data_IF_237542856615
#
_entry.id   IF_237542856615
#
_cell.length_a   1.000
_cell.length_b   1.000
_cell.length_c   1.000
_cell.angle_alpha   90.00
_cell.angle_beta   90.00
_cell.angle_gamma   90.00
#
_symmetry.space_group_name_H-M   'P 1'
#
loop_
_entity.id
_entity.type
_entity.pdbx_description
1 polymer ?
#
# COMPACT_ATOMS: atom_id res chain seq x y z
N UNK A 1 77.26 -9.79 68.20
CA UNK A 1 76.27 -10.51 67.08
C UNK A 1 74.47 -10.16 66.90
N UNK A 2 74.35 -10.12 65.90
CA UNK A 2 72.67 -9.37 65.46
C UNK A 2 72.06 -8.32 65.08
N UNK A 3 72.11 -7.40 65.08
CA UNK A 3 71.47 -6.32 64.88
C UNK A 3 70.34 -6.85 63.56
N UNK A 4 68.90 -6.42 63.73
CA UNK A 4 68.04 -5.72 62.94
C UNK A 4 67.14 -5.27 63.51
N UNK A 5 66.63 -3.85 62.96
CA UNK A 5 65.91 -2.60 63.09
C UNK A 5 64.23 -2.59 62.99
N UNK A 6 63.72 -1.66 63.79
CA UNK A 6 62.39 -1.07 64.05
C UNK A 6 61.82 -0.95 62.30
N UNK A 7 60.08 -0.73 62.47
CA UNK A 7 60.02 -0.43 61.52
C UNK A 7 58.33 0.02 61.99
N UNK A 8 57.80 0.96 61.80
CA UNK A 8 56.42 1.22 62.55
C UNK A 8 55.51 1.37 60.89
N UNK A 9 54.66 0.43 60.32
CA UNK A 9 53.87 0.30 59.65
C UNK A 9 52.24 1.08 59.45
N UNK A 10 52.46 2.43 59.34
CA UNK A 10 50.96 3.31 59.01
C UNK A 10 50.25 2.78 58.31
N UNK A 11 48.85 2.47 58.80
CA UNK A 11 48.05 2.13 57.67
C UNK A 11 47.04 3.34 56.90
N UNK A 12 47.22 3.57 55.83
CA UNK A 12 46.10 4.56 55.25
C UNK A 12 45.37 3.50 54.63
N UNK A 13 44.14 4.15 55.29
CA UNK A 13 42.98 4.19 54.99
C UNK A 13 42.62 4.44 53.46
N UNK A 14 42.91 3.78 52.20
CA UNK A 14 42.29 4.19 51.02
C UNK A 14 40.74 3.71 50.67
N UNK A 15 39.94 4.92 50.80
CA UNK A 15 38.28 4.60 50.72
C UNK A 15 38.52 4.65 49.18
N UNK A 16 38.69 3.55 48.32
CA UNK A 16 37.98 2.96 46.83
C UNK A 16 36.87 3.43 46.83
N UNK A 17 36.55 4.39 46.17
CA UNK A 17 35.16 5.02 45.47
C UNK A 17 35.05 4.19 44.53
N UNK A 18 34.31 3.04 44.37
CA UNK A 18 33.86 2.03 43.56
C UNK A 18 32.79 2.84 42.73
N UNK A 19 32.82 3.24 41.59
CA UNK A 19 31.99 4.00 40.81
C UNK A 19 30.68 3.27 40.63
N UNK A 20 29.05 3.60 41.49
CA UNK A 20 28.32 2.38 41.04
C UNK A 20 27.76 2.22 39.56
N UNK A 21 27.91 1.35 39.70
CA UNK A 21 27.81 0.08 37.99
C UNK A 21 26.32 1.25 37.65
N UNK A 22 26.24 2.11 36.83
CA UNK A 22 25.35 3.09 36.27
C UNK A 22 24.05 2.44 36.03
N UNK A 23 22.57 2.59 36.84
CA UNK A 23 21.39 1.84 36.37
C UNK A 23 21.39 2.26 34.73
N UNK A 24 21.49 0.74 33.93
CA UNK A 24 21.60 0.62 32.65
C UNK A 24 20.25 0.15 32.40
N UNK A 25 19.38 1.66 31.86
CA UNK A 25 18.01 1.73 31.01
C UNK A 25 17.21 1.92 32.35
N UNK A 26 17.25 2.83 33.25
CA UNK A 26 16.31 3.61 34.10
C UNK A 26 17.01 4.46 35.17
N UNK A 27 16.42 4.95 35.78
CA UNK A 27 16.51 5.92 37.21
C UNK A 27 15.55 5.20 38.19
N UNK A 28 16.17 4.95 39.52
CA UNK A 28 15.47 5.20 40.59
C UNK A 28 15.13 6.44 41.39
N UNK A 29 14.23 7.22 41.53
CA UNK A 29 14.32 8.53 41.85
C UNK A 29 13.02 8.29 42.80
N UNK A 30 13.26 8.19 44.36
CA UNK A 30 12.60 7.64 45.56
C UNK A 30 11.96 6.82 45.38
N UNK A 31 10.72 6.41 44.97
CA UNK A 31 9.91 5.01 45.08
C UNK A 31 9.52 4.68 43.33
N UNK A 32 10.31 5.71 42.78
CA UNK A 32 9.53 5.48 41.42
C UNK A 32 10.83 5.20 40.29
N UNK A 33 10.57 4.23 39.33
CA UNK A 33 11.06 3.79 38.29
C UNK A 33 10.95 5.02 36.68
N UNK A 34 12.37 5.77 36.92
CA UNK A 34 12.18 6.52 35.84
C UNK A 34 12.74 6.49 34.57
N UNK A 35 11.58 6.46 33.58
CA UNK A 35 12.44 6.17 31.99
C UNK A 35 11.88 7.51 31.42
N UNK A 36 12.78 7.97 30.78
CA UNK A 36 12.45 9.28 30.37
C UNK A 36 13.79 9.69 29.32
N UNK A 37 14.79 9.19 28.86
CA UNK A 37 15.69 9.31 28.30
C UNK A 37 16.04 8.79 26.97
N UNK A 38 16.40 8.82 26.16
CA UNK A 38 16.66 7.76 24.86
C UNK A 38 17.71 6.90 25.73
N UNK A 39 18.70 7.19 26.60
CA UNK A 39 19.93 6.28 26.72
C UNK A 39 18.82 4.96 27.71
N UNK A 40 17.97 5.16 28.10
CA UNK A 40 16.95 4.37 29.27
C UNK A 40 16.69 3.45 28.50
N UNK A 41 15.84 3.78 27.09
CA UNK A 41 15.39 3.31 25.79
C UNK A 41 16.19 1.99 25.03
N UNK A 42 17.68 2.55 25.05
CA UNK A 42 18.78 1.82 24.32
C UNK A 42 18.68 0.95 25.18
N UNK A 43 18.98 0.52 26.23
CA UNK A 43 18.96 -0.64 27.36
C UNK A 43 18.30 -1.46 27.33
N UNK A 44 16.34 -1.50 27.07
CA UNK A 44 15.83 -1.83 26.57
C UNK A 44 15.69 -2.73 25.64
N UNK A 45 15.05 -4.15 25.99
CA UNK A 45 14.81 -5.31 24.99
C UNK A 45 13.32 -4.61 24.09
N UNK A 46 13.97 -3.68 23.16
CA UNK A 46 12.71 -3.53 21.79
C UNK A 46 12.59 -4.20 20.57
N UNK A 47 11.38 -4.38 19.98
CA UNK A 47 11.51 -5.05 18.60
C UNK A 47 12.09 -4.05 17.80
N UNK A 48 12.89 -4.04 16.91
CA UNK A 48 13.82 -3.14 16.34
C UNK A 48 13.54 -2.55 15.23
N UNK A 49 12.86 -3.34 14.78
CA UNK A 49 11.88 -2.86 13.63
C UNK A 49 10.25 -1.99 13.48
N UNK A 50 9.89 -2.12 14.66
CA UNK A 50 8.36 -1.87 15.24
C UNK A 50 7.95 -0.35 16.14
N UNK A 51 9.53 0.26 16.37
CA UNK A 51 9.59 1.54 17.17
C UNK A 51 10.91 1.99 16.52
N UNK A 52 11.04 3.39 16.26
CA UNK A 52 11.55 4.38 16.24
C UNK A 52 12.14 5.20 17.74
N UNK A 53 13.86 5.63 18.07
CA UNK A 53 13.64 6.81 19.38
C UNK A 53 13.78 7.96 18.42
N UNK A 54 12.81 9.37 18.87
CA UNK A 54 13.47 10.23 18.11
C UNK A 54 14.00 11.13 18.50
N UNK A 55 14.85 12.55 17.92
CA UNK A 55 15.58 13.46 18.02
C UNK A 55 15.10 14.19 19.76
N UNK A 56 13.89 14.11 20.25
CA UNK A 56 13.58 14.31 21.52
C UNK A 56 13.71 13.03 22.87
N UNK A 57 13.97 11.69 22.16
CA UNK A 57 14.78 10.79 23.42
C UNK A 57 13.12 9.91 23.35
N UNK A 58 11.48 10.48 22.40
CA UNK A 58 10.67 9.59 22.52
C UNK A 58 10.48 8.49 21.69
N UNK A 59 10.32 7.23 22.44
CA UNK A 59 9.76 5.63 22.00
C UNK A 59 8.57 6.05 20.73
N UNK A 60 8.65 6.08 19.65
CA UNK A 60 7.77 6.05 19.01
C UNK A 60 7.22 4.80 18.40
N UNK A 61 6.32 4.15 18.02
CA UNK A 61 5.71 2.75 17.21
C UNK A 61 6.23 3.69 15.73
N UNK A 62 6.56 2.59 14.84
CA UNK A 62 6.88 2.61 13.42
C UNK A 62 5.96 2.46 13.00
N UNK A 63 4.89 3.39 12.27
CA UNK A 63 3.85 3.34 11.49
C UNK A 63 4.27 2.44 10.07
N UNK A 64 3.47 1.43 10.70
CA UNK A 64 3.35 0.57 9.69
C UNK A 64 1.88 0.22 8.63
N UNK A 65 1.88 1.72 7.81
CA UNK A 65 1.01 1.22 6.95
C UNK A 65 0.81 0.77 5.36
N UNK A 66 -0.05 -0.55 5.60
CA UNK A 66 -0.04 -1.24 4.30
C UNK A 66 -0.70 -0.44 3.21
N UNK A 67 0.55 -0.09 2.12
CA UNK A 67 -0.20 0.86 1.30
C UNK A 67 -1.44 -0.74 0.45
N UNK A 68 -2.25 -0.69 0.20
CA UNK A 68 -3.26 -1.76 -0.16
C UNK A 68 -3.38 -0.84 -1.57
N UNK A 69 -2.90 -1.46 -2.47
CA UNK A 69 -3.73 -1.17 -4.33
C UNK A 69 -5.21 -2.10 -4.24
N UNK A 70 -5.45 -1.11 -4.47
CA UNK A 70 -7.61 -1.24 -4.32
C UNK A 70 -7.83 -2.18 -5.57
N UNK A 71 -6.56 -1.89 -7.08
CA UNK A 71 -6.88 -2.18 -8.47
C UNK A 71 -6.47 -4.20 -8.28
N UNK A 72 -5.40 -4.41 -7.59
CA UNK A 72 -4.83 -5.87 -7.19
C UNK A 72 -6.05 -6.43 -6.21
N UNK A 73 -6.68 -6.10 -5.59
CA UNK A 73 -8.15 -6.78 -4.91
C UNK A 73 -9.25 -7.38 -5.85
N UNK A 74 -8.97 -8.83 -6.11
CA UNK A 74 -9.81 -9.58 -7.04
C UNK A 74 -10.60 -10.18 -5.80
N UNK A 75 -11.21 -10.16 -4.70
CA UNK A 75 -12.22 -10.25 -3.86
C UNK A 75 -13.60 -9.26 -4.12
N UNK A 76 -13.21 -8.26 -4.96
CA UNK A 76 -14.27 -7.56 -4.98
C UNK A 76 -14.76 -7.54 -6.79
N UNK A 77 -15.81 -8.53 -6.46
CA UNK A 77 -16.94 -8.44 -7.74
C UNK A 77 -18.46 -8.06 -7.73
N UNK A 78 -18.52 -7.12 -8.39
CA UNK A 78 -20.32 -7.10 -8.49
C UNK A 78 -21.13 -7.17 -9.77
N UNK A 79 -21.99 -8.18 -9.14
CA UNK A 79 -22.78 -8.54 -10.26
C UNK A 79 -23.51 -7.35 -11.38
N UNK A 80 -23.32 -7.24 -12.41
CA UNK A 80 -24.28 -6.31 -13.44
C UNK A 80 -24.75 -7.58 -14.46
N UNK A 81 -26.30 -6.50 -15.08
CA UNK A 81 -26.94 -6.82 -16.14
C UNK A 81 -26.02 -6.08 -17.18
N UNK A 82 -25.93 -6.86 -18.29
CA UNK A 82 -25.51 -6.12 -19.60
C UNK A 82 -26.90 -6.19 -20.42
N UNK A 83 -27.50 -5.60 -20.88
CA UNK A 83 -28.42 -5.47 -21.89
C UNK A 83 -28.38 -5.23 -23.46
N UNK A 84 -27.26 -4.29 -23.75
CA UNK A 84 -26.68 -4.26 -25.12
C UNK A 84 -25.40 -5.37 -25.45
N UNK A 85 -25.25 -5.41 -26.38
CA UNK A 85 -24.06 -6.24 -26.92
C UNK A 85 -22.91 -4.92 -27.17
N UNK A 86 -22.96 -4.10 -26.79
CA UNK A 86 -22.53 -2.79 -27.67
C UNK A 86 -21.21 -2.11 -26.83
N UNK A 87 -21.58 -2.72 -25.69
CA UNK A 87 -20.96 -1.64 -24.18
C UNK A 87 -19.58 -2.61 -24.12
N UNK A 88 -18.03 -1.71 -24.86
CA UNK A 88 -17.00 -1.90 -24.73
C UNK A 88 -16.38 -1.75 -22.90
N UNK A 89 -16.70 -2.33 -22.01
CA UNK A 89 -16.37 -2.62 -20.42
C UNK A 89 -14.81 -3.58 -20.56
N UNK A 90 -13.75 -2.99 -20.21
CA UNK A 90 -13.26 -3.89 -20.22
C UNK A 90 -12.74 -4.32 -18.65
N UNK A 91 -13.54 -4.04 -17.72
CA UNK A 91 -13.25 -4.40 -16.24
C UNK A 91 -14.03 -5.61 -15.68
N UNK A 92 -14.80 -6.62 -17.08
CA UNK A 92 -16.07 -7.69 -16.91
C UNK A 92 -15.66 -8.81 -17.29
N UNK A 93 -15.95 -9.60 -15.96
CA UNK A 93 -15.86 -11.28 -16.47
C UNK A 93 -16.99 -11.60 -16.92
N UNK A 94 -17.33 -12.32 -17.30
CA UNK A 94 -18.56 -13.25 -18.40
C UNK A 94 -18.43 -14.53 -17.98
N UNK A 95 -19.40 -15.48 -17.29
CA UNK A 95 -19.59 -17.10 -17.29
C UNK A 95 -21.25 -17.38 -17.84
N UNK A 96 -20.78 -18.09 -18.25
CA UNK A 96 -21.73 -19.11 -18.97
C UNK A 96 -23.23 -19.72 -17.98
N UNK A 97 -24.15 -19.26 -18.26
CA UNK A 97 -25.04 -19.84 -17.39
C UNK A 97 -25.52 -20.92 -17.74
N UNK A 98 -25.45 -22.08 -16.87
CA UNK A 98 -25.82 -23.58 -17.28
C UNK A 98 -27.34 -23.77 -16.14
N UNK A 99 -27.72 -24.55 -16.63
CA UNK A 99 -29.31 -25.26 -16.04
C UNK A 99 -28.38 -26.16 -15.19
N UNK A 100 -29.64 -27.01 -14.07
CA UNK A 100 -29.79 -28.18 -13.31
C UNK A 100 -28.62 -29.39 -14.15
N UNK A 101 -28.83 -29.22 -14.82
CA UNK A 101 -28.08 -30.78 -15.61
C UNK A 101 -26.83 -29.78 -16.36
N UNK A 102 -26.30 -28.67 -15.84
CA UNK A 102 -25.04 -28.62 -16.76
C UNK A 102 -24.90 -28.22 -17.97
N UNK A 103 -26.61 -27.91 -18.85
CA UNK A 103 -26.24 -27.20 -20.23
C UNK A 103 -26.57 -26.15 -20.16
N UNK A 104 -25.77 -25.27 -21.11
CA UNK A 104 -25.90 -23.91 -21.86
C UNK A 104 -27.39 -23.33 -21.95
N UNK A 105 -27.57 -22.35 -20.24
CA UNK A 105 -28.93 -21.89 -20.06
C UNK A 105 -29.28 -20.64 -21.65
N UNK A 106 -30.54 -21.05 -22.47
CA UNK A 106 -30.50 -19.77 -23.89
C UNK A 106 -31.87 -19.26 -23.58
N UNK A 107 -31.72 -17.50 -24.22
CA UNK A 107 -32.66 -16.62 -24.01
C UNK A 107 -33.65 -17.25 -25.14
N UNK A 108 -34.93 -16.49 -25.19
CA UNK A 108 -35.58 -16.50 -25.79
C UNK A 108 -35.81 -16.63 -27.50
N UNK A 109 -34.55 -15.80 -27.61
CA UNK A 109 -33.84 -15.88 -29.34
C UNK A 109 -32.63 -16.86 -29.35
N UNK A 110 -32.32 -18.11 -28.01
CA UNK A 110 -31.62 -18.66 -28.41
C UNK A 110 -30.18 -18.44 -28.31
N UNK A 111 -29.81 -17.39 -27.92
CA UNK A 111 -28.48 -16.59 -27.41
C UNK A 111 -27.94 -17.49 -26.24
N UNK A 112 -27.01 -17.87 -25.78
CA UNK A 112 -26.59 -18.40 -24.73
C UNK A 112 -26.20 -17.21 -23.81
N UNK A 113 -26.74 -17.41 -22.24
CA UNK A 113 -27.08 -16.11 -20.98
C UNK A 113 -25.85 -16.65 -20.33
N UNK A 114 -25.26 -15.48 -19.94
CA UNK A 114 -24.41 -15.06 -19.46
C UNK A 114 -24.52 -14.20 -17.81
N UNK A 115 -23.68 -14.76 -16.98
CA UNK A 115 -23.44 -13.88 -15.64
C UNK A 115 -22.52 -13.17 -15.80
N UNK A 116 -22.55 -11.93 -15.36
CA UNK A 116 -21.56 -10.56 -15.60
C UNK A 116 -20.84 -10.51 -14.54
N UNK A 117 -19.67 -9.96 -13.95
CA UNK A 117 -19.26 -9.91 -12.71
C UNK A 117 -18.28 -8.79 -13.04
N UNK A 118 -18.56 -7.31 -12.53
CA UNK A 118 -17.22 -6.07 -12.62
C UNK A 118 -16.53 -6.20 -11.50
N UNK A 119 -15.39 -6.21 -11.88
CA UNK A 119 -14.17 -5.73 -11.14
C UNK A 119 -13.54 -4.71 -10.75
N UNK A 120 -12.61 -4.20 -9.80
CA UNK A 120 -11.43 -3.23 -9.87
C UNK A 120 -10.20 -3.08 -11.55
N UNK A 121 -10.41 -2.24 -11.79
CA UNK A 121 -9.71 -2.00 -13.17
C UNK A 121 -10.28 -1.34 -14.31
N UNK A 122 -9.38 -1.47 -15.30
CA UNK A 122 -9.86 -0.17 -16.15
C UNK A 122 -11.30 -0.47 -17.00
N UNK A 123 -12.16 0.35 -17.34
CA UNK A 123 -13.58 0.09 -17.57
C UNK A 123 -13.72 0.42 -19.05
N UNK A 124 -12.80 1.68 -19.05
CA UNK A 124 -13.21 2.04 -20.46
C UNK A 124 -11.91 3.43 -21.25
N UNK A 125 -11.90 3.11 -22.17
CA UNK A 125 -10.89 4.19 -23.16
C UNK A 125 -11.25 4.80 -23.94
N UNK A 126 -11.03 6.27 -24.50
CA UNK A 126 -11.24 6.87 -25.72
C UNK A 126 -10.51 6.42 -26.95
N UNK A 127 -9.22 5.80 -26.60
CA UNK A 127 -8.38 5.31 -28.01
C UNK A 127 -7.65 4.53 -27.26
N UNK A 128 -7.19 4.01 -28.47
CA UNK A 128 -6.00 2.72 -28.21
C UNK A 128 -6.74 1.82 -26.72
N UNK A 129 -7.43 1.37 -27.09
CA UNK A 129 -8.47 0.47 -26.22
C UNK A 129 -7.90 -0.76 -25.42
N UNK A 130 -7.13 -1.60 -26.53
CA UNK A 130 -6.12 -2.89 -26.16
C UNK A 130 -4.71 -2.57 -25.65
N UNK A 131 -4.62 -0.86 -25.05
CA UNK A 131 -3.26 -0.95 -24.43
C UNK A 131 -3.47 -0.31 -23.34
N UNK A 132 -4.69 -0.11 -23.05
CA UNK A 132 -5.69 0.42 -21.47
C UNK A 132 -5.27 -0.34 -20.59
N UNK A 133 -5.11 -1.60 -20.53
CA UNK A 133 -5.15 -2.75 -19.76
C UNK A 133 -3.71 -3.04 -19.19
N UNK A 134 -2.25 -1.96 -19.58
CA UNK A 134 -1.31 -1.96 -19.27
C UNK A 134 -1.10 -0.59 -17.84
N UNK A 135 -2.19 -0.01 -17.86
CA UNK A 135 -2.00 1.05 -16.96
C UNK A 135 -2.20 0.44 -15.13
N UNK A 136 -2.82 -0.74 -15.52
CA UNK A 136 -3.10 -1.96 -13.82
C UNK A 136 -2.31 -3.05 -13.96
N UNK A 137 -1.41 -3.51 -15.14
CA UNK A 137 -0.57 -4.33 -14.81
C UNK A 137 0.24 -4.87 -14.01
N UNK A 138 0.61 -3.18 -13.27
CA UNK A 138 1.89 -3.58 -12.57
C UNK A 138 3.25 -3.57 -13.53
N UNK A 139 3.17 -3.67 -14.11
CA UNK A 139 4.90 -4.00 -15.32
C UNK A 139 4.55 -2.06 -15.32
N UNK A 140 6.55 -1.67 -14.80
CA UNK A 140 6.62 -0.07 -15.64
C UNK A 140 7.00 0.07 -16.73
N UNK A 141 7.17 -0.84 -18.01
CA UNK A 141 7.60 -0.77 -19.29
C UNK A 141 6.56 -0.56 -20.02
N UNK A 142 5.36 -1.22 -19.91
CA UNK A 142 4.47 -1.39 -20.03
C UNK A 142 3.29 -0.31 -19.92
N UNK A 143 2.43 0.86 -20.98
CA UNK A 143 1.58 1.86 -20.88
C UNK A 143 0.71 1.84 -21.84
N UNK A 144 -0.12 2.74 -21.85
CA UNK A 144 -1.33 3.21 -22.54
C UNK A 144 -1.03 4.44 -22.79
N UNK A 145 -1.15 5.08 -23.87
CA UNK A 145 -0.93 6.09 -25.01
C UNK A 145 -2.01 6.08 -26.23
N UNK A 146 -2.82 7.01 -26.60
CA UNK A 146 -3.45 7.23 -27.38
C UNK A 146 -3.10 7.42 -28.73
N UNK A 147 -3.62 7.36 -29.52
CA UNK A 147 -3.51 7.54 -30.98
C UNK A 147 -3.47 8.63 -31.28
N UNK A 148 -1.94 9.66 -32.07
CA UNK A 148 -2.25 10.80 -31.66
C UNK A 148 -2.84 11.54 -32.75
N UNK A 149 -3.49 10.76 -33.90
CA UNK A 149 -4.50 11.10 -34.96
C UNK A 149 -6.02 10.98 -34.23
N UNK A 150 -6.44 10.77 -33.06
CA UNK A 150 -7.38 10.66 -32.64
C UNK A 150 -7.77 12.17 -31.97
N UNK A 151 -9.07 12.34 -32.21
CA UNK A 151 -9.06 14.04 -31.16
C UNK A 151 -8.96 13.73 -29.56
N UNK A 152 -8.59 14.95 -28.94
CA UNK A 152 -7.82 15.02 -28.18
C UNK A 152 -9.46 14.61 -27.16
N UNK A 153 -10.68 14.37 -27.51
CA UNK A 153 -11.39 14.29 -26.28
C UNK A 153 -11.87 13.20 -26.33
N UNK A 154 -10.97 11.85 -27.47
CA UNK A 154 -10.33 10.54 -26.81
C UNK A 154 -9.68 10.14 -25.92
N UNK A 155 -8.84 11.32 -25.70
CA UNK A 155 -7.83 11.15 -24.96
C UNK A 155 -7.92 10.66 -24.00
N UNK A 156 -8.36 9.40 -23.17
CA UNK A 156 -8.85 9.48 -21.54
C UNK A 156 -8.94 7.98 -21.52
N UNK A 157 -8.60 7.58 -20.12
CA UNK A 157 -8.84 6.26 -19.36
C UNK A 157 -9.96 6.25 -18.70
N UNK A 158 -11.01 5.54 -18.57
CA UNK A 158 -11.13 5.34 -17.16
C UNK A 158 -11.12 4.22 -15.96
N UNK A 159 -11.14 4.55 -14.72
CA UNK A 159 -10.46 3.40 -14.00
C UNK A 159 -12.14 3.05 -13.21
N UNK A 160 -12.18 2.09 -12.30
CA UNK A 160 -13.89 1.58 -12.26
C UNK A 160 -13.42 0.76 -11.28
N UNK A 161 -13.43 1.42 -9.87
CA UNK A 161 -12.53 0.19 -8.95
C UNK A 161 -13.81 -0.66 -8.05
N UNK A 162 -14.95 -0.77 -8.87
CA UNK A 162 -15.69 -1.63 -8.85
C UNK A 162 -16.64 -1.57 -7.62
N UNK A 163 -16.57 -0.81 -6.95
CA UNK A 163 -17.07 -0.04 -5.34
C UNK A 163 -17.06 0.99 -4.99
N UNK A 164 -17.86 1.59 -4.03
CA UNK A 164 -17.51 2.63 -3.40
C UNK A 164 -16.30 2.24 -2.18
N UNK A 165 -14.79 3.21 -2.39
CA UNK A 165 -14.26 2.77 -1.48
C UNK A 165 -13.27 4.05 -0.97
N UNK A 166 -12.98 4.40 0.34
CA UNK A 166 -12.32 5.78 0.63
C UNK A 166 -11.07 5.21 0.15
N UNK A 167 -10.32 6.35 -0.87
CA UNK A 167 -9.13 6.32 -1.18
C UNK A 167 -8.30 7.69 -0.77
N UNK A 168 -6.85 6.67 0.07
CA UNK A 168 -6.12 8.08 0.55
C UNK A 168 -5.25 8.58 -0.66
N UNK A 169 -5.30 8.10 -1.33
CA UNK A 169 -3.89 8.43 -2.52
C UNK A 169 -4.23 8.49 -3.93
N UNK A 170 -4.13 8.52 -4.88
CA UNK A 170 -3.57 7.97 -6.59
C UNK A 170 -2.45 8.53 -6.95
N UNK A 171 -2.04 7.50 -7.54
CA UNK A 171 -0.80 7.17 -7.60
C UNK A 171 -0.89 7.46 -9.71
N UNK A 172 -0.61 8.19 -10.18
CA UNK A 172 -0.48 7.99 -11.57
C UNK A 172 0.80 8.29 -11.94
N UNK A 173 1.15 6.95 -12.58
CA UNK A 173 2.61 6.59 -13.03
C UNK A 173 2.75 6.82 -14.38
N UNK A 174 3.70 7.97 -15.15
CA UNK A 174 4.50 7.94 -16.66
C UNK A 174 5.56 6.92 -16.92
N UNK A 175 5.67 6.52 -17.82
CA UNK A 175 6.62 5.66 -18.06
C UNK A 175 7.94 6.41 -18.01
N UNK A 176 8.95 5.71 -18.14
CA UNK A 176 10.59 6.29 -17.90
C UNK A 176 10.90 7.18 -19.18
N UNK A 177 11.82 8.16 -18.93
CA UNK A 177 11.64 9.17 -20.51
C UNK A 177 12.67 8.45 -21.68
N UNK A 178 13.14 7.12 -21.62
CA UNK A 178 14.03 6.50 -22.64
C UNK A 178 12.88 5.64 -23.42
N UNK A 179 11.27 5.58 -22.83
CA UNK A 179 10.28 4.97 -23.23
C UNK A 179 9.39 5.49 -23.68
N UNK A 180 8.93 7.00 -23.31
CA UNK A 180 8.14 7.76 -23.88
C UNK A 180 8.01 9.17 -23.19
N UNK A 181 7.64 9.91 -23.74
CA UNK A 181 7.47 11.14 -23.23
C UNK A 181 6.15 11.55 -22.57
N UNK A 182 6.11 11.85 -21.47
CA UNK A 182 4.50 11.80 -20.57
C UNK A 182 3.88 13.53 -20.98
N UNK A 183 2.85 13.29 -20.77
CA UNK A 183 1.65 14.37 -21.04
C UNK A 183 2.14 15.53 -20.28
N UNK A 184 2.06 16.94 -20.62
CA UNK A 184 2.18 18.18 -19.72
C UNK A 184 1.72 18.54 -18.83
N UNK A 185 0.31 17.85 -19.37
CA UNK A 185 -1.01 18.42 -18.29
C UNK A 185 -1.97 17.25 -18.24
N UNK A 186 -2.69 16.79 -17.48
CA UNK A 186 -3.50 16.04 -17.45
C UNK A 186 -5.06 15.83 -16.40
N UNK A 187 -5.98 15.91 -16.38
CA UNK A 187 -6.88 16.09 -15.60
C UNK A 187 -7.08 14.64 -14.85
N UNK A 188 -7.25 14.49 -13.31
CA UNK A 188 -7.84 13.62 -12.71
C UNK A 188 -9.09 13.89 -12.28
N UNK A 189 -10.17 13.16 -12.60
CA UNK A 189 -11.95 13.58 -12.21
C UNK A 189 -11.79 12.44 -11.52
N UNK A 190 -12.81 12.94 -10.71
CA UNK A 190 -13.46 11.31 -9.73
C UNK A 190 -14.90 11.39 -9.60
N UNK A 191 -15.61 9.96 -9.86
CA UNK A 191 -17.18 9.56 -10.13
C UNK A 191 -17.65 9.66 -8.98
N UNK A 192 -18.89 9.04 -8.36
CA UNK A 192 -19.17 8.41 -7.13
C UNK A 192 -19.83 7.16 -7.60
N UNK A 193 -20.83 7.54 -8.75
CA UNK A 193 -21.26 6.51 -9.80
C UNK A 193 -21.07 6.45 -11.09
N UNK A 194 -20.55 5.17 -11.69
CA UNK A 194 -20.30 4.82 -12.84
C UNK A 194 -22.07 4.74 -13.04
N UNK A 195 -22.66 5.07 -13.99
CA UNK A 195 -23.84 4.56 -14.55
C UNK A 195 -23.45 3.74 -15.48
N UNK A 196 -23.12 2.58 -14.93
CA UNK A 196 -23.52 1.57 -15.79
C UNK A 196 -25.33 1.42 -16.23
N UNK A 197 -25.48 2.18 -16.69
CA UNK A 197 -26.89 1.56 -17.40
C UNK A 197 -26.30 1.43 -18.86
N UNK A 198 -26.36 -0.12 -19.22
CA UNK A 198 -26.97 -0.68 -20.25
C UNK A 198 -27.68 -0.84 -20.64
N UNK A 199 -29.13 -0.39 -20.29
CA UNK A 199 -30.32 -0.30 -20.83
C UNK A 199 -30.63 1.00 -21.08
N UNK A 200 -31.01 0.66 -22.57
CA UNK A 200 -31.77 2.12 -23.35
C UNK A 200 -32.34 3.15 -22.63
#
# INVERSE_FOLDING_TARGET
>A
MVRIKWGILAYCLLWAWLPASAQQGYDIVDDRIVVSGRSHWEHWKKPEHLTTIDNSGAVRPRHLRSLYNVLTDRSIARPVVITNKDPRILNVDSTLKVDVLGRPVQDTQKNFVYDYLVRAGVSRAGSNIEMAAHIVDGDPTTFWEPDPRDPIEQWWVEVDLGRAVPVEGISVRFVDEELGDPFFKYLLLLAQNQTLSLTD
#
